data_IF_221772474789
#
_entry.id   IF_221772474789
#
_cell.length_a   1.000
_cell.length_b   1.000
_cell.length_c   1.000
_cell.angle_alpha   90.00
_cell.angle_beta   90.00
_cell.angle_gamma   90.00
#
_symmetry.space_group_name_H-M   'P 1'
#
loop_
_entity.id
_entity.type
_entity.pdbx_description
1 polymer ?
#
# COMPACT_ATOMS: atom_id res chain seq x y z
N UNK A 1 -2.85 21.72 4.66
CA UNK A 1 -2.60 21.45 3.59
C UNK A 1 -3.52 20.00 3.15
N UNK A 2 -4.44 19.79 2.30
CA UNK A 2 -4.82 18.16 2.34
C UNK A 2 -4.00 17.37 0.92
N UNK A 3 -3.92 16.17 1.68
CA UNK A 3 -3.24 14.86 0.79
C UNK A 3 -3.86 15.11 -0.65
N UNK A 4 -3.43 15.75 -1.17
CA UNK A 4 -3.85 14.81 -3.14
C UNK A 4 -4.26 13.64 -3.10
N UNK A 5 -5.07 12.95 -3.89
CA UNK A 5 -5.14 11.56 -3.66
C UNK A 5 -4.37 10.61 -4.16
N UNK A 6 -3.35 11.32 -4.68
CA UNK A 6 -1.85 10.30 -5.44
C UNK A 6 -1.23 10.48 -4.18
N UNK A 7 -0.95 11.44 -3.27
CA UNK A 7 -0.22 11.25 -1.95
C UNK A 7 -0.80 10.54 -1.20
N UNK A 8 -1.94 10.31 -0.86
CA UNK A 8 -2.56 9.65 0.24
C UNK A 8 -2.21 7.70 -0.56
N UNK A 9 -2.74 7.74 -2.07
CA UNK A 9 -1.79 6.65 -2.03
C UNK A 9 -0.79 5.85 -2.33
N UNK A 10 0.56 6.94 -1.83
CA UNK A 10 1.52 6.83 -1.46
C UNK A 10 1.89 6.28 -0.49
N UNK A 11 0.81 7.10 0.43
CA UNK A 11 1.22 6.60 1.91
C UNK A 11 0.48 5.31 2.14
N UNK A 12 0.14 4.85 2.05
CA UNK A 12 -1.11 3.54 1.82
C UNK A 12 -0.16 2.60 1.30
N UNK A 13 0.45 2.79 0.19
CA UNK A 13 2.04 1.43 -0.34
C UNK A 13 3.08 1.71 0.71
N UNK A 14 3.56 2.66 1.38
CA UNK A 14 4.48 2.82 2.15
C UNK A 14 4.01 1.82 3.38
N UNK A 15 2.82 2.00 3.82
CA UNK A 15 2.20 1.42 4.91
C UNK A 15 2.55 0.18 4.68
N UNK A 16 1.51 -0.75 3.45
CA UNK A 16 1.90 -2.56 2.65
C UNK A 16 3.41 -2.97 3.12
N UNK A 17 3.87 -1.92 2.67
CA UNK A 17 5.60 -1.99 2.45
C UNK A 17 5.78 -2.08 4.34
N UNK A 18 5.91 -1.24 5.01
CA UNK A 18 5.95 -1.35 6.27
C UNK A 18 5.41 -2.44 7.18
N UNK A 19 4.14 -2.84 6.99
CA UNK A 19 3.47 -4.28 7.19
C UNK A 19 3.86 -5.35 6.86
N UNK A 20 5.02 -5.22 6.03
CA UNK A 20 5.14 -6.25 5.30
C UNK A 20 4.96 -7.34 4.29
N UNK A 21 3.43 -6.53 3.78
CA UNK A 21 2.45 -7.05 2.80
C UNK A 21 3.01 -7.18 1.06
N UNK A 22 3.63 -5.64 0.92
CA UNK A 22 4.40 -5.53 -0.08
C UNK A 22 6.02 -5.72 0.20
N UNK A 23 7.12 -6.05 -0.91
CA UNK A 23 8.31 -6.12 -0.50
C UNK A 23 8.45 -4.43 -0.90
N UNK A 24 8.07 -3.95 -1.81
CA UNK A 24 8.38 -2.68 -2.42
C UNK A 24 7.20 -2.05 -3.33
N UNK A 25 7.38 -0.54 -3.71
CA UNK A 25 6.87 -0.38 -4.35
C UNK A 25 7.83 0.78 -5.77
N UNK A 26 7.27 0.97 -6.78
CA UNK A 26 7.98 2.75 -7.09
C UNK A 26 7.10 2.97 -8.27
N UNK A 27 6.96 4.45 -8.87
CA UNK A 27 6.37 4.84 -9.95
C UNK A 27 7.16 5.16 -10.54
N UNK A 28 5.98 4.23 -12.15
CA UNK A 28 6.26 3.87 -12.94
C UNK A 28 6.33 5.54 -14.16
N UNK A 29 6.92 5.98 -15.24
CA UNK A 29 7.06 6.82 -16.12
C UNK A 29 5.98 7.46 -16.58
N UNK A 30 4.57 6.54 -16.93
CA UNK A 30 3.46 6.92 -17.86
C UNK A 30 2.24 6.94 -16.59
N UNK A 31 2.76 7.60 -15.25
CA UNK A 31 1.78 7.64 -13.58
C UNK A 31 0.77 6.26 -14.17
N UNK A 32 1.95 5.50 -13.84
CA UNK A 32 2.00 3.86 -13.45
C UNK A 32 2.34 3.86 -12.02
N UNK A 33 2.15 2.37 -11.00
CA UNK A 33 2.90 1.97 -10.37
C UNK A 33 3.19 0.32 -10.74
N UNK A 34 4.34 0.46 -9.88
CA UNK A 34 5.19 -1.01 -9.74
C UNK A 34 5.00 -1.21 -8.54
N UNK A 35 4.60 -2.13 -7.94
CA UNK A 35 4.73 -3.09 -6.37
C UNK A 35 4.99 -4.45 -6.84
N UNK A 36 5.96 -4.86 -5.63
CA UNK A 36 6.73 -5.71 -5.72
C UNK A 36 6.05 -6.91 -4.41
N UNK A 37 5.25 -7.94 -4.67
CA UNK A 37 4.90 -9.08 -3.94
C UNK A 37 5.86 -9.87 -3.10
N UNK A 38 5.27 -10.28 -1.85
CA UNK A 38 5.96 -10.94 -0.98
C UNK A 38 7.15 -11.94 -1.61
N UNK A 39 6.34 -12.51 -2.71
CA UNK A 39 7.09 -13.50 -3.94
C UNK A 39 8.44 -12.97 -4.36
N UNK A 40 8.52 -11.63 -4.63
CA UNK A 40 8.99 -10.84 -5.39
C UNK A 40 8.42 -10.78 -7.08
N UNK A 41 7.63 -11.08 -6.97
CA UNK A 41 6.66 -10.77 -8.40
C UNK A 41 6.54 -8.91 -8.81
N UNK A 42 6.82 -8.79 -9.49
CA UNK A 42 6.31 -7.31 -10.45
C UNK A 42 5.14 -7.50 -10.70
N UNK A 43 4.35 -6.36 -10.70
CA UNK A 43 3.14 -6.09 -10.76
C UNK A 43 3.07 -4.70 -11.39
N UNK A 44 2.75 -4.39 -12.64
CA UNK A 44 2.83 -2.84 -13.22
C UNK A 44 1.46 -2.61 -13.41
N UNK A 45 0.51 -1.64 -12.45
CA UNK A 45 -0.49 -0.93 -12.65
C UNK A 45 -0.61 0.28 -13.01
N UNK A 46 -1.85 0.50 -13.74
CA UNK A 46 -1.98 1.72 -13.94
C UNK A 46 -2.92 2.90 -12.85
N UNK A 47 -2.59 3.75 -12.69
CA UNK A 47 -3.12 4.83 -11.46
C UNK A 47 -4.56 4.23 -11.07
N UNK A 48 -4.88 3.74 -11.88
CA UNK A 48 -6.65 3.41 -11.96
C UNK A 48 -6.32 1.91 -11.16
N UNK A 49 -6.14 1.16 -11.86
CA UNK A 49 -5.80 -0.23 -10.95
C UNK A 49 -5.23 -0.01 -9.70
N UNK A 50 -4.49 0.67 -9.17
CA UNK A 50 -3.37 0.60 -8.04
C UNK A 50 -4.20 1.37 -7.34
N UNK A 51 -4.98 2.33 -7.76
CA UNK A 51 -6.08 3.09 -6.60
C UNK A 51 -7.09 2.31 -6.20
N UNK A 52 -7.49 1.28 -6.83
CA UNK A 52 -8.42 0.20 -7.08
C UNK A 52 -7.50 -1.00 -5.40
N UNK A 53 -6.86 -1.71 -6.66
CA UNK A 53 -6.10 -2.40 -5.58
C UNK A 53 -5.75 -2.18 -4.28
N UNK A 54 -5.36 -0.54 -4.00
CA UNK A 54 -4.41 -0.33 -2.69
C UNK A 54 -5.55 -0.43 -1.85
N UNK A 55 -6.82 0.33 -2.08
CA UNK A 55 -8.23 0.59 -1.30
C UNK A 55 -8.50 -0.69 -0.68
N UNK A 56 -8.92 -1.69 -1.39
CA UNK A 56 -8.62 -3.32 -0.71
C UNK A 56 -7.79 -3.97 -0.66
N UNK A 57 -6.71 -3.63 -0.55
CA UNK A 57 -5.56 -4.28 0.46
C UNK A 57 -5.59 -3.69 1.43
N UNK A 58 -5.91 -2.62 1.59
CA UNK A 58 -5.54 -1.97 2.85
C UNK A 58 -7.26 -1.63 4.00
N UNK A 59 -7.99 -2.26 2.75
CA UNK A 59 -9.35 -2.94 3.86
C UNK A 59 -8.97 -4.10 3.92
N UNK A 60 -8.45 -5.17 3.46
CA UNK A 60 -8.04 -6.39 4.01
C UNK A 60 -7.04 -6.44 5.47
N UNK A 61 -6.29 -5.05 5.25
CA UNK A 61 -4.88 -4.72 6.47
C UNK A 61 -6.42 -4.55 7.84
N UNK A 62 -6.71 -3.63 7.38
CA UNK A 62 -7.63 -2.89 8.45
C UNK A 62 -8.38 -4.47 8.98
N UNK A 63 -9.02 -4.79 8.27
CA UNK A 63 -9.69 -6.34 8.81
C UNK A 63 -9.21 -6.86 9.60
N UNK A 64 -7.84 -7.72 9.15
CA UNK A 64 -6.99 -8.28 9.88
C UNK A 64 -6.33 -7.88 11.48
N UNK A 65 -6.49 -6.14 10.93
CA UNK A 65 -6.49 -5.56 12.46
C UNK A 65 -7.24 -5.67 13.52
N UNK A 66 -8.51 -5.39 12.86
CA UNK A 66 -9.66 -5.17 13.90
C UNK A 66 -10.13 -6.87 14.23
N UNK A 67 -9.60 -8.12 13.77
CA UNK A 67 -9.80 -9.63 14.02
C UNK A 67 -8.61 -9.70 15.39
N UNK A 68 -7.59 -8.84 15.43
CA UNK A 68 -6.49 -9.02 16.28
C UNK A 68 -5.31 -10.05 15.79
N UNK A 69 -5.50 -10.47 14.30
CA UNK A 69 -4.75 -11.74 13.99
C UNK A 69 -3.80 -10.79 13.59
N UNK A 70 -3.17 -9.41 13.25
CA UNK A 70 -2.01 -8.76 12.69
C UNK A 70 -2.29 -7.51 13.92
N UNK A 71 -1.18 -7.18 14.35
CA UNK A 71 -1.02 -6.07 15.29
C UNK A 71 -0.29 -5.48 14.56
N UNK A 72 -0.29 -3.86 14.11
CA UNK A 72 0.13 -2.78 13.61
C UNK A 72 1.16 -2.92 14.08
N UNK A 73 1.99 -2.75 13.20
CA UNK A 73 3.44 -2.19 13.77
C UNK A 73 3.96 -0.49 13.59
N UNK A 74 2.97 -0.29 13.22
CA UNK A 74 2.61 1.60 12.91
C UNK A 74 3.13 2.27 14.31
N UNK A 75 4.44 2.94 14.07
CA UNK A 75 5.26 3.78 15.21
C UNK A 75 4.04 4.46 16.06
N UNK A 76 3.93 4.37 17.82
CA UNK A 76 3.53 4.74 18.57
C UNK A 76 4.06 6.08 18.33
N UNK A 77 3.52 7.07 17.76
CA UNK A 77 4.15 8.55 17.66
C UNK A 77 4.77 9.23 19.17
N UNK A 78 5.63 9.76 19.14
CA UNK A 78 6.62 10.05 20.00
C UNK A 78 5.72 11.62 20.11
#
# INVERSE_FOLDING_TARGET
>A
MFATGREYLTGMLDVLVYEGMLLAWRRAPLDGYVIVSHEGEELTLTTTQAQLWIQGAFGAYLSLVDQGRISPRMPKGT
#
